data_IF_833897517438
#
_entry.id   IF_833897517438
#
_cell.length_a   1.000
_cell.length_b   1.000
_cell.length_c   1.000
_cell.angle_alpha   90.00
_cell.angle_beta   90.00
_cell.angle_gamma   90.00
#
_symmetry.space_group_name_H-M   'P 1'
#
loop_
_entity.id
_entity.type
_entity.pdbx_description
1 polymer ?
#
# COMPACT_ATOMS: atom_id res chain seq x y z
N UNK A 1 20.43 7.85 -22.05
CA UNK A 1 20.42 8.79 -21.57
C UNK A 1 19.65 8.22 -20.10
N UNK A 2 19.92 8.79 -19.15
CA UNK A 2 19.90 8.51 -17.59
C UNK A 2 18.26 10.05 -17.38
N UNK A 3 17.23 9.23 -17.34
CA UNK A 3 16.22 10.22 -17.16
C UNK A 3 15.53 9.92 -15.56
N UNK A 4 15.11 11.18 -15.01
CA UNK A 4 14.12 10.52 -14.01
C UNK A 4 12.46 10.31 -14.35
N UNK A 5 12.34 9.52 -13.08
CA UNK A 5 11.10 8.58 -13.22
C UNK A 5 10.18 8.28 -12.40
N UNK A 6 9.02 8.80 -12.40
CA UNK A 6 7.89 8.67 -10.94
C UNK A 6 7.64 7.15 -10.99
N UNK A 7 8.53 6.46 -9.53
CA UNK A 7 8.39 4.86 -9.34
C UNK A 7 6.38 4.62 -9.09
N UNK A 8 6.26 5.55 -8.24
CA UNK A 8 4.81 5.95 -7.91
C UNK A 8 4.09 7.28 -8.00
N UNK A 9 2.74 7.65 -8.12
CA UNK A 9 2.96 8.42 -7.97
C UNK A 9 0.66 8.94 -7.29
N UNK A 10 0.27 9.39 -6.00
CA UNK A 10 -0.85 9.24 -5.95
C UNK A 10 -1.27 10.59 -5.13
N UNK A 11 -2.27 11.24 -5.45
CA UNK A 11 -2.94 12.66 -5.41
C UNK A 11 -3.94 12.05 -4.61
N UNK A 12 -4.77 12.73 -3.42
CA UNK A 12 -5.76 12.40 -2.78
C UNK A 12 -6.26 14.37 -2.83
N UNK A 13 -7.44 14.41 -2.80
CA UNK A 13 -8.14 16.06 -2.68
C UNK A 13 -9.18 15.44 -1.95
N UNK A 14 -9.02 15.97 -0.22
CA UNK A 14 -10.24 15.93 0.27
C UNK A 14 -10.89 17.33 0.66
N UNK A 15 -11.56 17.46 1.57
CA UNK A 15 -12.19 18.82 1.84
C UNK A 15 -11.68 19.64 2.43
N UNK A 16 -10.28 19.59 2.99
CA UNK A 16 -9.41 20.22 3.90
C UNK A 16 -7.81 20.34 3.08
N UNK A 17 -7.51 19.53 2.26
CA UNK A 17 -6.11 19.48 1.26
C UNK A 17 -5.94 18.61 0.74
N UNK A 18 -5.31 18.64 -0.25
CA UNK A 18 -4.88 17.48 -1.42
C UNK A 18 -3.35 17.28 -1.01
N UNK A 19 -2.81 15.88 -0.66
CA UNK A 19 -2.53 14.57 0.08
C UNK A 19 -1.45 14.33 -1.37
N UNK A 20 -0.38 14.51 -1.49
CA UNK A 20 0.42 13.43 -2.31
C UNK A 20 1.66 12.98 -1.97
N UNK A 21 1.63 11.70 -2.33
CA UNK A 21 3.00 10.54 -2.26
C UNK A 21 3.38 10.53 -3.32
N UNK A 22 4.65 10.70 -3.74
CA UNK A 22 5.41 10.50 -4.85
C UNK A 22 6.84 9.28 -4.56
N UNK A 23 7.00 8.46 -5.51
CA UNK A 23 8.67 8.20 -5.44
C UNK A 23 9.45 8.53 -6.49
N UNK A 24 10.94 8.72 -6.84
CA UNK A 24 11.32 9.50 -8.06
C UNK A 24 12.73 8.81 -7.95
N UNK A 25 13.35 7.89 -8.92
CA UNK A 25 14.25 7.64 -9.71
C UNK A 25 14.84 8.23 -10.98
N UNK A 26 16.24 7.35 -10.58
CA UNK A 26 16.75 7.59 -12.07
C UNK A 26 16.44 6.47 -13.05
N UNK A 27 16.09 5.82 -14.18
CA UNK A 27 15.70 5.45 -15.07
C UNK A 27 17.53 5.24 -15.99
N UNK A 28 17.44 4.24 -15.99
CA UNK A 28 18.40 3.50 -16.24
C UNK A 28 18.55 2.38 -17.15
N UNK A 29 19.41 2.40 -18.82
CA UNK A 29 18.99 0.72 -18.88
C UNK A 29 19.39 -0.27 -18.37
N UNK A 30 18.85 -1.35 -18.71
CA UNK A 30 19.00 -2.37 -18.17
C UNK A 30 21.09 -2.78 -18.16
N UNK A 31 21.26 -3.31 -16.84
CA UNK A 31 22.42 -3.14 -16.44
C UNK A 31 23.17 -4.48 -17.47
N UNK A 32 24.08 -4.24 -17.91
CA UNK A 32 25.20 -5.31 -18.85
C UNK A 32 25.48 -6.53 -16.85
N UNK A 33 25.38 -7.76 -17.56
CA UNK A 33 25.80 -8.17 -15.99
C UNK A 33 26.69 -8.54 -15.27
N UNK A 34 26.37 -8.48 -14.40
CA UNK A 34 27.25 -8.24 -13.23
C UNK A 34 26.96 -7.31 -11.67
N UNK A 35 25.57 -6.89 -11.77
CA UNK A 35 25.48 -6.51 -10.25
C UNK A 35 25.57 -7.62 -9.42
N UNK A 36 25.51 -6.81 -7.77
CA UNK A 36 25.44 -7.44 -6.25
C UNK A 36 24.07 -8.73 -6.18
N UNK A 37 23.00 -8.03 -7.12
CA UNK A 37 21.66 -8.69 -6.98
C UNK A 37 21.77 -9.55 -8.12
N UNK A 38 22.70 -9.60 -9.49
CA UNK A 38 22.50 -10.92 -10.31
C UNK A 38 23.69 -11.97 -9.76
N UNK A 39 24.77 -11.36 -8.86
CA UNK A 39 25.02 -12.25 -8.17
C UNK A 39 24.45 -13.24 -7.04
N UNK A 40 23.74 -12.69 -6.43
CA UNK A 40 22.46 -12.90 -4.98
C UNK A 40 21.60 -13.87 -5.91
N UNK A 41 20.79 -13.45 -7.22
CA UNK A 41 20.09 -13.71 -7.58
C UNK A 41 20.88 -15.49 -8.61
N UNK A 42 22.10 -15.57 -8.96
CA UNK A 42 22.59 -16.63 -9.55
C UNK A 42 23.26 -17.65 -8.12
N UNK A 43 23.49 -16.75 -6.73
CA UNK A 43 23.82 -17.82 -5.61
C UNK A 43 22.32 -18.44 -5.45
N UNK A 44 21.54 -17.95 -5.48
CA UNK A 44 19.68 -18.47 -5.29
C UNK A 44 19.68 -19.23 -6.27
N UNK A 45 19.82 -19.28 -7.75
CA UNK A 45 19.44 -20.30 -8.78
C UNK A 45 20.45 -21.63 -8.67
N UNK A 46 21.69 -21.00 -8.10
CA UNK A 46 22.92 -22.10 -8.16
C UNK A 46 22.33 -22.89 -6.89
N UNK A 47 22.10 -22.17 -5.78
CA UNK A 47 21.18 -23.05 -4.44
C UNK A 47 20.14 -24.41 -5.02
N UNK A 48 19.71 -23.63 -6.23
CA UNK A 48 18.17 -24.82 -7.10
C UNK A 48 18.46 -25.36 -7.84
N UNK A 49 19.36 -26.39 -7.80
CA UNK A 49 19.34 -27.21 -8.92
C UNK A 49 18.46 -26.91 -10.04
N UNK A 50 19.20 -26.26 -11.10
CA UNK A 50 19.43 -27.40 -12.86
C UNK A 50 18.31 -26.66 -13.85
N UNK A 51 17.19 -25.20 -13.13
CA UNK A 51 16.57 -24.80 -14.39
C UNK A 51 17.06 -23.42 -14.73
N UNK A 52 18.12 -22.82 -15.54
CA UNK A 52 18.18 -21.63 -15.58
C UNK A 52 17.46 -20.74 -16.02
N UNK A 53 16.52 -20.23 -15.62
CA UNK A 53 15.38 -19.42 -16.02
C UNK A 53 16.35 -17.66 -15.64
N UNK A 54 16.87 -17.14 -16.68
CA UNK A 54 17.43 -15.77 -16.68
C UNK A 54 16.56 -15.08 -15.76
N UNK A 55 16.42 -14.32 -14.25
CA UNK A 55 15.92 -13.69 -13.41
C UNK A 55 15.56 -12.65 -14.27
N UNK A 56 13.97 -13.01 -14.43
CA UNK A 56 12.61 -11.24 -15.05
C UNK A 56 12.39 -11.02 -14.21
N UNK A 57 13.59 -9.90 -13.04
CA UNK A 57 12.71 -8.89 -12.64
C UNK A 57 11.83 -8.07 -13.39
N UNK A 58 10.58 -8.21 -12.70
CA UNK A 58 9.74 -7.01 -13.16
C UNK A 58 9.73 -6.28 -13.43
N UNK A 59 10.98 -5.43 -13.14
CA UNK A 59 11.72 -3.66 -13.99
C UNK A 59 13.19 -4.21 -13.58
N UNK A 60 13.39 -3.82 -15.13
CA UNK A 60 15.07 -3.79 -15.46
C UNK A 60 16.16 -2.98 -14.90
N UNK A 61 16.25 -2.60 -13.47
CA UNK A 61 17.15 -1.84 -13.05
C UNK A 61 16.94 -2.24 -11.55
N UNK A 62 18.10 -2.39 -10.93
CA UNK A 62 17.89 -2.51 -8.91
C UNK A 62 18.71 -1.33 -8.67
N UNK A 63 19.11 -0.61 -9.49
CA UNK A 63 19.87 0.60 -9.47
C UNK A 63 18.79 1.63 -9.14
N UNK A 64 17.57 1.27 -8.80
CA UNK A 64 16.05 1.82 -8.10
C UNK A 64 16.77 2.08 -6.36
N UNK A 65 17.51 1.26 -5.45
CA UNK A 65 17.95 1.21 -4.19
C UNK A 65 19.20 1.62 -4.34
N UNK A 66 19.21 3.16 -5.02
CA UNK A 66 20.14 3.87 -4.86
C UNK A 66 19.57 5.15 -4.31
N UNK A 67 18.95 5.46 -3.13
CA UNK A 67 18.84 6.65 -2.55
C UNK A 67 19.28 8.07 -3.45
N UNK A 68 18.49 9.17 -3.49
CA UNK A 68 19.24 10.03 -4.30
C UNK A 68 18.08 11.45 -4.15
N UNK A 69 18.48 12.57 -3.49
CA UNK A 69 17.57 13.70 -3.65
C UNK A 69 17.03 14.18 -4.61
N UNK A 70 15.54 14.53 -4.51
CA UNK A 70 15.10 15.78 -6.39
C UNK A 70 14.32 16.64 -5.53
N UNK A 71 13.60 17.23 -6.43
CA UNK A 71 13.28 18.47 -6.76
C UNK A 71 12.27 18.06 -7.24
N UNK A 72 11.07 18.54 -7.16
CA UNK A 72 9.66 18.35 -7.79
C UNK A 72 9.14 19.40 -7.62
N UNK A 73 8.63 19.85 -8.63
CA UNK A 73 7.97 21.22 -8.69
C UNK A 73 6.70 20.42 -8.97
N UNK A 74 5.09 20.68 -8.30
CA UNK A 74 4.02 20.96 -8.65
C UNK A 74 2.94 21.85 -9.10
N UNK A 75 2.65 22.08 -10.66
CA UNK A 75 1.57 22.91 -10.69
C UNK A 75 -0.04 22.14 -10.32
N UNK A 76 -0.72 22.79 -9.87
CA UNK A 76 -2.24 22.78 -9.89
C UNK A 76 -3.15 23.71 -10.14
N UNK A 77 -3.90 23.01 -11.46
CA UNK A 77 -4.85 23.67 -12.04
C UNK A 77 -6.49 23.12 -11.58
N UNK A 78 -6.89 24.35 -11.72
CA UNK A 78 -8.51 24.82 -11.42
C UNK A 78 -9.24 25.28 -12.46
N UNK A 79 -10.01 24.36 -13.19
CA UNK A 79 -10.68 25.19 -14.28
C UNK A 79 -9.94 25.95 -15.44
N UNK A 80 -8.80 24.79 -15.37
CA UNK A 80 -7.56 25.87 -16.39
C UNK A 80 -6.49 26.52 -16.29
N UNK A 81 -7.12 26.86 -14.93
CA UNK A 81 -6.37 28.08 -14.19
C UNK A 81 -5.00 27.34 -13.55
N UNK A 82 -3.83 27.91 -13.33
CA UNK A 82 -2.96 27.75 -12.73
C UNK A 82 -3.40 28.68 -10.76
N UNK A 83 -3.56 27.55 -10.60
CA UNK A 83 -4.47 27.85 -8.60
C UNK A 83 -2.89 27.78 -7.65
N UNK A 84 -2.10 27.19 -7.64
CA UNK A 84 -0.82 26.81 -6.97
C UNK A 84 0.03 26.04 -7.92
N UNK A 85 1.52 26.60 -7.41
CA UNK A 85 2.51 25.94 -7.81
C UNK A 85 4.02 26.03 -6.47
N UNK A 86 4.50 25.03 -6.24
CA UNK A 86 5.67 24.95 -5.20
C UNK A 86 6.35 23.86 -6.02
N UNK A 87 7.64 23.89 -5.05
CA UNK A 87 8.79 22.97 -5.36
C UNK A 87 8.83 22.24 -4.11
N UNK A 88 9.15 21.17 -3.96
CA UNK A 88 9.22 19.98 -2.90
C UNK A 88 10.55 19.22 -2.97
N UNK A 89 11.22 19.29 -1.94
CA UNK A 89 12.32 18.08 -2.05
C UNK A 89 12.04 16.96 -1.48
N UNK A 90 12.61 16.00 -1.94
CA UNK A 90 12.33 14.51 -1.78
C UNK A 90 13.25 13.98 -0.14
N UNK A 91 12.67 13.13 0.70
CA UNK A 91 13.58 12.48 1.21
C UNK A 91 15.11 11.83 0.98
N UNK A 92 16.37 11.28 1.27
CA UNK A 92 17.42 10.76 0.94
C UNK A 92 16.74 9.82 0.02
N UNK A 93 16.29 9.15 -0.22
CA UNK A 93 15.57 7.88 -0.94
C UNK A 93 14.72 8.30 -2.24
N UNK A 94 13.96 9.21 -2.04
CA UNK A 94 13.65 10.19 -3.47
C UNK A 94 12.48 10.14 -3.24
N UNK A 95 11.81 9.60 -2.11
CA UNK A 95 10.36 9.62 -1.72
C UNK A 95 9.54 11.36 -1.34
N UNK A 96 8.53 11.15 -1.71
CA UNK A 96 7.65 12.95 -1.47
C UNK A 96 6.39 12.30 -0.34
N UNK A 97 6.13 13.11 0.17
CA UNK A 97 4.76 13.07 1.32
C UNK A 97 4.58 14.19 1.87
N UNK A 98 3.94 15.07 1.31
CA UNK A 98 3.82 16.23 1.59
C UNK A 98 1.77 16.50 1.31
N UNK A 99 1.18 17.64 2.38
CA UNK A 99 -0.29 18.10 2.04
C UNK A 99 -0.32 19.41 1.73
N UNK A 100 -0.92 20.23 0.92
CA UNK A 100 -0.96 21.18 0.45
C UNK A 100 -2.73 21.76 1.18
N UNK A 101 -2.27 22.46 1.77
CA UNK A 101 -3.45 23.15 2.39
C UNK A 101 -4.89 23.83 1.50
N UNK A 102 -6.02 23.40 1.42
CA UNK A 102 -7.08 24.21 0.45
C UNK A 102 -7.52 25.15 0.59
N UNK A 103 -7.65 26.33 -0.17
CA UNK A 103 -8.44 27.55 0.00
C UNK A 103 -9.46 27.42 -0.61
N UNK A 104 -10.05 28.53 -1.01
CA UNK A 104 -12.02 28.68 -1.95
C UNK A 104 -10.98 28.26 -3.26
N UNK A 105 -9.95 28.48 -4.07
CA UNK A 105 -9.30 28.77 -5.06
C UNK A 105 -9.02 27.74 -5.52
N UNK A 106 -8.55 26.69 -4.31
CA UNK A 106 -7.95 25.50 -4.36
C UNK A 106 -9.20 23.93 -4.01
N UNK A 107 -10.21 24.56 -4.29
CA UNK A 107 -11.33 23.18 -3.22
C UNK A 107 -11.48 22.50 -5.14
N UNK A 108 -11.12 23.17 -6.03
CA UNK A 108 -11.39 22.48 -7.48
C UNK A 108 -10.82 22.07 -8.06
N UNK A 109 -9.51 21.71 -7.71
CA UNK A 109 -8.08 21.24 -8.48
C UNK A 109 -8.69 20.27 -8.93
N UNK A 110 -8.44 20.10 -10.12
CA UNK A 110 -9.07 19.07 -11.21
C UNK A 110 -7.71 18.62 -12.26
N UNK A 111 -6.43 18.74 -12.23
CA UNK A 111 -5.34 18.83 -12.49
C UNK A 111 -4.04 18.98 -12.18
N UNK A 112 -3.33 17.97 -11.98
CA UNK A 112 -1.90 18.62 -11.41
C UNK A 112 -0.46 18.46 -12.56
N UNK A 113 0.21 18.98 -12.68
CA UNK A 113 1.00 18.55 -13.97
C UNK A 113 2.98 18.96 -12.42
N UNK A 114 3.25 17.52 -12.89
CA UNK A 114 4.47 17.53 -12.07
C UNK A 114 5.64 17.39 -12.75
N UNK A 115 6.33 18.01 -12.25
CA UNK A 115 7.79 18.09 -13.11
C UNK A 115 9.07 17.71 -12.07
N UNK A 116 10.64 17.64 -12.77
CA UNK A 116 11.47 17.23 -12.30
C UNK A 116 12.45 18.66 -12.65
N UNK A 117 13.12 19.05 -11.39
CA UNK A 117 13.50 20.79 -11.62
C UNK A 117 15.06 20.77 -11.08
N UNK A 118 15.57 19.46 -10.14
CA UNK A 118 16.70 19.79 -9.93
C UNK A 118 17.69 19.01 -10.99
N UNK A 119 17.80 18.49 -11.63
CA UNK A 119 19.04 17.58 -12.20
C UNK A 119 19.67 18.49 -13.16
N UNK A 120 19.27 19.41 -13.83
CA UNK A 120 19.40 20.12 -15.08
C UNK A 120 19.04 21.74 -14.48
N UNK A 121 20.05 22.83 -14.14
CA UNK A 121 19.23 24.04 -14.13
C UNK A 121 18.87 24.70 -15.00
N UNK A 122 17.92 25.36 -14.68
CA UNK A 122 17.02 26.18 -15.90
C UNK A 122 16.27 25.37 -16.41
N UNK A 123 16.34 23.78 -16.62
CA UNK A 123 15.31 22.58 -17.47
C UNK A 123 14.72 22.19 -16.46
N UNK A 124 13.22 22.65 -16.76
CA UNK A 124 11.74 21.74 -15.75
C UNK A 124 11.39 20.19 -17.28
N UNK A 125 11.71 18.89 -16.46
CA UNK A 125 11.37 17.90 -17.33
C UNK A 125 10.14 17.66 -16.73
N UNK A 126 9.03 17.64 -17.82
CA UNK A 126 7.71 17.04 -17.00
C UNK A 126 7.64 15.75 -17.00
N UNK A 127 7.27 15.05 -15.67
CA UNK A 127 7.06 14.25 -15.59
C UNK A 127 5.99 12.91 -16.02
N UNK A 128 4.58 14.01 -15.71
CA UNK A 128 3.52 13.47 -15.62
C UNK A 128 2.02 14.45 -15.69
N UNK A 129 1.16 14.06 -16.05
CA UNK A 129 -0.35 15.11 -15.43
C UNK A 129 -1.04 14.17 -14.74
N UNK A 130 -1.36 14.40 -14.46
CA UNK A 130 -2.51 13.45 -12.90
C UNK A 130 -3.92 14.03 -12.92
N UNK A 131 -4.56 13.96 -12.47
CA UNK A 131 -5.71 13.87 -11.96
C UNK A 131 -5.74 13.29 -10.68
N UNK A 132 -6.36 14.26 -9.41
CA UNK A 132 -6.14 13.72 -8.39
C UNK A 132 -7.51 13.09 -7.65
N UNK A 133 -7.51 12.28 -6.90
CA UNK A 133 -8.82 11.26 -6.65
C UNK A 133 -9.26 12.10 -5.79
N UNK A 134 -10.51 12.51 -6.05
CA UNK A 134 -11.89 13.58 -4.86
C UNK A 134 -12.14 12.44 -3.85
N UNK A 135 -11.91 12.77 -2.46
CA UNK A 135 -12.80 12.25 -1.63
C UNK A 135 -13.60 12.95 -1.06
N UNK A 136 -14.80 13.25 -1.34
CA UNK A 136 -15.61 13.71 -0.80
C UNK A 136 -16.23 13.31 0.56
N UNK A 137 -16.94 13.67 1.16
CA UNK A 137 -17.48 12.83 3.05
C UNK A 137 -19.27 12.33 2.44
N UNK A 138 -19.97 11.69 2.96
CA UNK A 138 -19.09 10.20 3.34
C UNK A 138 -18.39 9.49 2.69
N UNK A 139 -16.94 9.35 2.64
CA UNK A 139 -15.90 8.65 2.10
C UNK A 139 -15.85 6.97 2.70
N UNK A 140 -15.88 6.64 1.59
CA UNK A 140 -15.98 5.07 1.99
C UNK A 140 -14.57 4.95 1.13
N UNK A 141 -13.88 4.11 2.33
CA UNK A 141 -12.55 3.12 1.36
C UNK A 141 -12.20 1.55 1.93
N UNK A 142 -11.73 0.95 0.85
CA UNK A 142 -11.30 -0.58 0.96
C UNK A 142 -9.63 -0.45 0.74
N UNK A 143 -9.17 -1.17 2.00
CA UNK A 143 -7.45 -1.26 2.22
C UNK A 143 -7.64 -3.10 1.74
N UNK A 144 -6.84 -3.26 0.62
CA UNK A 144 -6.59 -4.59 0.08
C UNK A 144 -5.04 -5.28 0.13
N UNK A 145 -5.07 -5.95 1.05
CA UNK A 145 -3.41 -6.89 1.19
C UNK A 145 -3.55 -6.96 -0.47
N UNK A 146 -2.16 -7.79 -1.20
CA UNK A 146 -2.27 -8.41 -2.17
C UNK A 146 -1.91 -9.77 -2.05
N UNK A 147 -0.46 -9.78 -1.62
CA UNK A 147 0.27 -10.95 -1.58
C UNK A 147 -0.66 -12.07 -1.22
N UNK A 148 -1.24 -13.45 -1.62
CA UNK A 148 -1.97 -14.71 -0.40
C UNK A 148 -3.34 -14.25 -0.41
N UNK A 149 -3.80 -12.80 -0.91
CA UNK A 149 -5.31 -12.33 -0.56
C UNK A 149 -5.69 -12.34 -2.47
N UNK A 150 -4.85 -11.13 -2.81
CA UNK A 150 -5.43 -10.93 -4.47
C UNK A 150 -4.75 -12.62 -5.38
N UNK A 151 -3.58 -12.54 -4.88
CA UNK A 151 -2.89 -13.38 -5.43
C UNK A 151 -2.35 -14.46 -5.01
N UNK A 152 -2.28 -15.96 -5.15
CA UNK A 152 -1.89 -16.93 -4.65
C UNK A 152 -0.20 -17.36 -4.56
N UNK A 153 0.28 -16.07 -3.85
CA UNK A 153 1.82 -15.95 -3.78
C UNK A 153 2.42 -16.98 -2.90
N UNK A 154 3.96 -17.73 -3.21
CA UNK A 154 4.51 -18.60 -2.05
C UNK A 154 5.62 -18.23 -1.58
N UNK A 155 5.68 -18.13 -0.31
CA UNK A 155 7.20 -17.52 0.35
C UNK A 155 7.53 -18.51 1.29
N UNK A 156 7.38 -19.57 1.87
CA UNK A 156 7.51 -20.28 2.20
C UNK A 156 8.87 -21.13 2.49
N UNK A 157 9.65 -20.92 1.58
CA UNK A 157 10.81 -21.77 0.78
C UNK A 157 11.53 -20.69 0.47
N UNK A 158 12.89 -20.78 0.02
CA UNK A 158 13.88 -19.60 -0.72
C UNK A 158 13.33 -20.08 -2.28
N UNK A 159 13.36 -21.11 -2.23
CA UNK A 159 12.82 -21.57 -3.53
C UNK A 159 11.41 -20.62 -4.10
N UNK A 160 10.73 -20.50 -3.69
CA UNK A 160 9.49 -19.86 -3.46
C UNK A 160 9.23 -17.83 -3.92
N UNK A 161 10.23 -17.68 -2.66
CA UNK A 161 10.42 -16.19 -2.63
C UNK A 161 11.18 -15.78 -4.22
N UNK A 162 12.26 -16.75 -4.79
CA UNK A 162 12.96 -16.61 -5.80
C UNK A 162 11.98 -16.71 -6.93
N UNK A 163 11.38 -17.64 -6.99
CA UNK A 163 10.03 -17.74 -7.65
C UNK A 163 9.09 -16.43 -7.71
N UNK A 164 8.85 -15.85 -6.83
CA UNK A 164 7.70 -14.95 -6.72
C UNK A 164 8.31 -13.50 -7.13
N UNK A 165 10.00 -14.10 -6.66
CA UNK A 165 10.57 -12.15 -7.47
C UNK A 165 10.76 -12.90 -8.81
N UNK A 166 11.38 -13.64 -9.58
CA UNK A 166 11.43 -13.60 -10.78
C UNK A 166 10.16 -13.81 -11.94
N UNK A 167 9.36 -14.39 -11.74
CA UNK A 167 8.43 -15.24 -12.53
C UNK A 167 7.12 -13.83 -12.31
N UNK A 168 6.55 -13.24 -13.75
CA UNK A 168 5.23 -12.35 -13.68
C UNK A 168 4.62 -12.93 -12.70
N UNK A 169 3.14 -12.03 -12.59
CA UNK A 169 2.49 -12.31 -11.55
C UNK A 169 1.18 -12.87 -12.05
N UNK A 170 1.44 -12.94 -13.39
CA UNK A 170 0.22 -13.95 -14.32
C UNK A 170 0.16 -15.58 -14.22
N UNK A 171 1.83 -16.03 -13.39
CA UNK A 171 2.30 -17.18 -13.31
C UNK A 171 1.84 -17.49 -12.27
N UNK A 172 1.51 -16.78 -11.05
CA UNK A 172 0.45 -17.38 -9.64
C UNK A 172 -1.17 -17.33 -10.03
N UNK A 173 -1.75 -18.18 -9.07
CA UNK A 173 -3.34 -17.89 -9.54
C UNK A 173 -3.83 -16.85 -8.94
N UNK A 174 -4.55 -16.24 -9.66
CA UNK A 174 -5.62 -15.40 -8.93
C UNK A 174 -6.70 -16.18 -8.11
N UNK A 175 -6.98 -15.74 -6.73
CA UNK A 175 -7.90 -15.56 -5.70
C UNK A 175 -9.22 -15.03 -5.92
N UNK A 176 -9.75 -15.82 -6.93
CA UNK A 176 -11.28 -14.81 -7.87
C UNK A 176 -12.25 -14.70 -6.99
N UNK A 177 -12.32 -14.74 -5.90
CA UNK A 177 -13.08 -14.53 -4.58
C UNK A 177 -12.45 -13.45 -3.83
N UNK A 178 -11.63 -13.37 -3.60
CA UNK A 178 -11.16 -12.24 -3.03
C UNK A 178 -11.16 -11.06 -4.11
N UNK A 179 -11.33 -11.23 -5.20
CA UNK A 179 -11.21 -10.11 -6.26
C UNK A 179 -12.98 -10.09 -6.43
N UNK A 180 -13.50 -10.36 -6.48
CA UNK A 180 -14.97 -10.52 -6.44
C UNK A 180 -15.37 -9.61 -5.23
N UNK A 181 -15.03 -9.90 -4.08
CA UNK A 181 -15.59 -9.45 -2.93
C UNK A 181 -14.94 -7.74 -3.19
N UNK A 182 -13.58 -7.70 -3.43
CA UNK A 182 -12.68 -6.56 -3.89
C UNK A 182 -13.93 -5.21 -4.74
N UNK A 183 -14.02 -6.17 -5.87
CA UNK A 183 -14.80 -5.50 -6.71
C UNK A 183 -16.54 -5.15 -6.52
N UNK A 184 -16.92 -6.35 -5.11
CA UNK A 184 -18.11 -5.54 -5.24
C UNK A 184 -18.28 -4.67 -4.22
N UNK A 185 -17.54 -3.77 -3.55
CA UNK A 185 -17.47 -2.87 -2.84
C UNK A 185 -16.54 -1.77 -3.60
N UNK A 186 -15.87 -1.73 -4.86
CA UNK A 186 -15.73 -0.32 -5.65
C UNK A 186 -17.41 -0.46 -6.32
N UNK A 187 -17.74 -1.39 -6.86
CA UNK A 187 -19.36 -0.90 -7.09
C UNK A 187 -20.03 -0.30 -6.28
N UNK A 188 -19.81 -0.46 -4.80
CA UNK A 188 -20.84 -0.10 -4.10
C UNK A 188 -19.96 1.40 -3.94
N UNK A 189 -19.44 1.93 -3.92
CA UNK A 189 -18.32 3.63 -4.18
C UNK A 189 -17.08 3.42 -2.97
N UNK A 190 -16.88 2.02 -2.64
CA UNK A 190 -15.34 2.51 -1.83
C UNK A 190 -14.16 2.47 -2.92
N UNK A 191 -13.15 3.21 -2.25
CA UNK A 191 -11.77 3.46 -3.25
C UNK A 191 -10.68 2.61 -2.27
N UNK A 192 -10.67 1.74 -3.48
CA UNK A 192 -9.10 0.31 -3.12
C UNK A 192 -8.17 1.51 -3.02
N UNK A 193 -7.38 1.13 -1.90
CA UNK A 193 -5.89 0.80 -1.77
C UNK A 193 -5.32 -0.47 -1.62
N UNK A 194 -4.39 -0.65 -2.28
CA UNK A 194 -3.64 -2.19 -1.94
C UNK A 194 -2.27 -1.17 -1.18
N UNK A 195 -1.73 -2.50 -0.35
CA UNK A 195 -0.94 -2.58 0.39
C UNK A 195 -0.40 -3.95 0.43
N UNK A 196 1.22 -4.15 0.74
CA UNK A 196 1.82 -5.26 -0.01
C UNK A 196 3.16 -5.34 0.39
N UNK A 197 3.29 -6.39 1.44
CA UNK A 197 5.10 -6.45 1.63
C UNK A 197 6.05 -6.97 0.38
N UNK A 198 5.52 -6.44 -1.00
CA UNK A 198 6.38 -6.52 -2.16
C UNK A 198 7.38 -5.45 -2.17
N UNK A 199 8.19 -5.57 -2.82
CA UNK A 199 8.84 -4.29 -2.76
C UNK A 199 8.52 -3.30 -3.83
N UNK A 200 9.50 -2.07 -3.59
CA UNK A 200 8.84 -1.10 -4.71
C UNK A 200 8.30 -0.87 -5.92
N UNK A 201 9.67 -1.70 -6.33
CA UNK A 201 9.72 -1.76 -7.75
C UNK A 201 8.91 -2.76 -8.29
N UNK A 202 7.90 -3.16 -7.99
CA UNK A 202 6.79 -4.15 -8.22
C UNK A 202 5.37 -3.33 -8.44
N UNK A 203 5.61 -2.40 -8.40
CA UNK A 203 4.21 -1.37 -8.77
C UNK A 203 3.98 -1.20 -9.39
N UNK A 204 4.79 -1.12 -10.62
CA UNK A 204 4.63 -1.45 -11.83
C UNK A 204 3.44 -2.74 -12.45
N UNK A 205 4.21 -3.77 -12.00
CA UNK A 205 3.38 -4.93 -12.27
C UNK A 205 2.51 -5.23 -11.60
N UNK A 206 2.39 -4.29 -10.42
CA UNK A 206 0.92 -4.97 -9.94
C UNK A 206 -0.07 -4.33 -9.99
N UNK A 207 0.32 -2.53 -10.53
CA UNK A 207 -0.17 -1.80 -11.54
C UNK A 207 -1.43 -2.30 -12.79
N UNK A 208 -0.24 -2.67 -13.40
CA UNK A 208 -0.85 -3.71 -14.04
C UNK A 208 -1.71 -4.79 -14.34
N UNK A 209 -1.62 -5.63 -13.53
CA UNK A 209 -2.57 -7.17 -13.25
C UNK A 209 -3.53 -6.20 -12.85
N UNK A 210 -3.62 -5.37 -11.64
CA UNK A 210 -4.91 -4.61 -11.20
C UNK A 210 -5.61 -4.05 -12.62
N UNK A 211 -5.04 -3.42 -13.58
CA UNK A 211 -5.47 -2.86 -14.62
C UNK A 211 -6.23 -3.71 -15.35
N UNK A 212 -5.54 -5.25 -15.95
CA UNK A 212 -6.11 -5.70 -16.79
C UNK A 212 -7.92 -6.45 -16.05
N UNK A 213 -7.37 -6.54 -14.45
CA UNK A 213 -8.93 -6.79 -13.31
C UNK A 213 -9.91 -6.03 -13.64
N UNK A 214 -9.85 -4.61 -13.85
CA UNK A 214 -10.35 -3.18 -13.97
C UNK A 214 -10.72 -3.14 -12.78
N UNK A 215 -9.77 -2.86 -12.00
CA UNK A 215 -9.28 -2.24 -10.31
C UNK A 215 -8.65 -1.13 -10.17
N UNK A 216 -9.13 -0.12 -10.75
CA UNK A 216 -8.51 1.43 -10.58
C UNK A 216 -8.18 1.40 -8.72
N UNK A 217 -7.01 1.41 -8.37
CA UNK A 217 -6.62 1.91 -7.32
C UNK A 217 -6.30 3.39 -6.81
N UNK A 218 -6.94 3.82 -6.00
CA UNK A 218 -6.46 5.44 -5.22
C UNK A 218 -4.97 5.29 -5.08
N UNK A 219 -4.63 4.11 -4.58
CA UNK A 219 -2.99 4.28 -4.49
C UNK A 219 -2.53 2.65 -4.35
N UNK A 220 -1.14 2.55 -4.36
CA UNK A 220 -0.32 1.48 -3.76
C UNK A 220 0.88 1.35 -3.39
N UNK A 221 0.87 1.07 -1.56
CA UNK A 221 1.32 1.36 -1.13
C UNK A 221 2.61 -0.42 -0.58
N UNK A 222 4.06 -0.31 -1.12
CA UNK A 222 4.63 -1.56 -1.01
C UNK A 222 5.74 -0.77 -0.40
N UNK A 223 6.27 -1.94 0.19
CA UNK A 223 7.53 -1.72 1.19
C UNK A 223 8.99 -1.21 0.28
N UNK A 224 9.10 -0.18 0.98
CA UNK A 224 10.55 0.58 0.82
C UNK A 224 11.81 0.11 1.10
N UNK A 225 12.52 -1.25 0.40
CA UNK A 225 13.93 -1.99 0.75
C UNK A 225 14.68 -1.01 1.01
N UNK A 226 15.37 0.30 -0.26
CA UNK A 226 15.91 1.29 -0.07
C UNK A 226 16.26 1.61 1.85
N UNK A 227 14.85 1.96 2.19
CA UNK A 227 15.30 2.07 3.95
C UNK A 227 15.79 1.15 4.49
N UNK A 228 15.23 -0.39 3.86
CA UNK A 228 15.53 -1.48 5.03
C UNK A 228 16.76 -1.84 4.17
N UNK A 229 17.40 -2.00 3.01
CA UNK A 229 19.06 -1.95 2.59
C UNK A 229 19.57 -0.75 2.89
N UNK A 230 19.71 0.88 3.52
CA UNK A 230 20.08 1.54 4.35
C UNK A 230 20.48 1.41 5.16
N UNK A 231 19.91 0.13 6.06
CA UNK A 231 20.41 -0.02 7.28
C UNK A 231 21.55 -1.19 7.74
N UNK A 232 21.61 -1.80 6.48
CA UNK A 232 22.67 -2.90 6.39
C UNK A 232 23.90 -2.33 6.55
N UNK A 233 24.38 -1.68 6.97
CA UNK A 233 25.73 -1.00 7.10
C UNK A 233 25.63 -1.58 8.93
N UNK A 234 24.80 -2.25 9.52
CA UNK A 234 24.29 -2.49 10.75
C UNK A 234 23.30 -3.77 10.79
N UNK A 235 24.28 -4.92 10.84
CA UNK A 235 24.17 -6.11 11.05
C UNK A 235 22.27 -6.79 11.27
N UNK A 236 22.20 -6.97 10.21
CA UNK A 236 19.88 -7.28 9.49
C UNK A 236 19.83 -8.59 8.94
N UNK A 237 19.74 -9.17 10.71
CA UNK A 237 19.28 -10.80 10.56
C UNK A 237 18.69 -11.02 9.36
N UNK A 238 17.92 -12.28 8.80
CA UNK A 238 17.00 -13.02 8.20
C UNK A 238 15.81 -12.53 8.64
N UNK A 239 15.92 -12.28 10.10
CA UNK A 239 14.70 -12.31 11.07
C UNK A 239 13.84 -10.92 10.90
N UNK A 240 14.71 -10.12 10.29
CA UNK A 240 14.19 -8.78 10.49
C UNK A 240 13.25 -8.03 8.92
N UNK A 241 13.98 -9.07 8.06
CA UNK A 241 12.50 -9.21 6.89
C UNK A 241 11.64 -9.46 7.02
N UNK A 242 11.10 -10.82 8.22
CA UNK A 242 9.87 -11.20 8.47
C UNK A 242 9.28 -10.58 9.22
N UNK A 243 9.62 -8.94 9.72
CA UNK A 243 8.79 -8.60 10.51
C UNK A 243 7.91 -8.19 9.44
N UNK A 244 6.69 -8.37 9.17
CA UNK A 244 5.86 -7.69 8.25
C UNK A 244 4.83 -6.76 8.86
N UNK A 245 4.48 -6.95 10.07
CA UNK A 245 2.78 -6.11 11.04
C UNK A 245 3.30 -4.59 10.52
N UNK A 246 4.38 -3.80 11.06
CA UNK A 246 4.72 -2.87 11.40
C UNK A 246 4.77 -1.99 10.06
N UNK A 247 5.35 -2.83 8.94
CA UNK A 247 5.33 -1.63 8.03
C UNK A 247 3.81 -1.54 7.47
N UNK A 248 3.05 -3.26 7.31
CA UNK A 248 1.69 -2.66 6.78
C UNK A 248 0.69 -1.69 7.74
N UNK A 249 0.94 -1.57 9.19
CA UNK A 249 0.33 -1.05 10.33
C UNK A 249 1.19 0.61 9.66
N UNK A 250 2.47 0.86 9.41
CA UNK A 250 2.64 1.92 8.94
C UNK A 250 2.02 3.07 7.42
N UNK A 251 1.81 1.83 6.80
CA UNK A 251 1.32 1.96 5.56
C UNK A 251 -0.28 2.54 5.69
N UNK A 252 -0.86 1.87 6.81
CA UNK A 252 -2.48 1.81 6.94
C UNK A 252 -2.54 3.30 7.94
N UNK A 253 -2.13 4.05 8.11
CA UNK A 253 -1.54 4.93 9.04
C UNK A 253 -1.56 6.27 7.94
N UNK A 254 -0.84 5.87 6.89
CA UNK A 254 -0.52 6.36 5.85
C UNK A 254 -1.95 6.82 4.46
N UNK A 255 -2.24 5.87 4.68
CA UNK A 255 -3.29 6.19 3.94
C UNK A 255 -4.73 6.93 4.71
N UNK A 256 -4.72 7.32 5.59
CA UNK A 256 -5.78 7.23 6.46
C UNK A 256 -5.62 8.83 6.46
N UNK A 257 -3.89 9.31 7.04
CA UNK A 257 -3.71 10.48 6.81
C UNK A 257 -3.52 11.18 5.87
N UNK A 258 -3.75 10.55 4.13
CA UNK A 258 -3.77 10.90 3.15
C UNK A 258 -5.23 11.35 2.85
N UNK A 259 -6.09 10.24 3.08
CA UNK A 259 -7.44 9.51 2.59
C UNK A 259 -8.53 10.89 3.43
N UNK A 260 -8.00 11.00 5.02
CA UNK A 260 -8.46 11.33 6.14
C UNK A 260 -9.49 10.16 6.59
N UNK A 261 -10.06 10.27 7.61
CA UNK A 261 -10.71 9.05 8.09
C UNK A 261 -11.67 9.04 7.19
N UNK A 262 -12.43 7.32 7.26
CA UNK A 262 -13.69 7.44 6.46
C UNK A 262 -14.71 7.28 7.30
N UNK A 263 -15.80 6.85 6.56
CA UNK A 263 -17.23 6.93 7.26
C UNK A 263 -17.33 5.45 7.50
N UNK A 264 -16.89 4.59 6.17
CA UNK A 264 -16.85 3.16 5.98
C UNK A 264 -15.51 2.70 5.86
N UNK A 265 -14.91 1.80 6.13
CA UNK A 265 -13.32 1.20 6.31
C UNK A 265 -13.82 -0.32 5.90
N UNK A 266 -12.85 -1.04 4.85
CA UNK A 266 -12.90 -1.83 4.29
C UNK A 266 -11.37 -2.53 4.62
N UNK A 267 -11.36 -3.59 5.53
CA UNK A 267 -9.71 -4.03 5.30
C UNK A 267 -9.64 -5.51 4.41
N UNK A 268 -9.19 -6.06 3.54
CA UNK A 268 -9.13 -7.18 3.40
C UNK A 268 -7.60 -7.73 3.28
N UNK A 269 -7.42 -9.33 3.82
CA UNK A 269 -6.49 -9.40 4.20
C UNK A 269 -6.34 -10.84 4.48
N UNK A 270 -5.35 -11.47 4.96
CA UNK A 270 -5.66 -13.81 4.74
C UNK A 270 -4.70 -13.34 6.14
N UNK A 271 -4.85 -14.65 6.61
CA UNK A 271 -4.61 -15.26 7.61
C UNK A 271 -3.29 -16.25 7.81
N UNK A 272 -2.35 -16.26 6.72
CA UNK A 272 -0.93 -16.54 6.27
C UNK A 272 0.50 -15.51 7.12
N UNK A 273 -0.29 -14.31 7.70
CA UNK A 273 0.59 -13.32 8.16
C UNK A 273 -0.06 -12.62 9.53
N UNK A 274 0.06 -11.53 10.07
CA UNK A 274 -0.12 -10.67 10.81
C UNK A 274 -1.46 -10.16 10.55
N UNK A 275 -1.98 -10.27 9.44
CA UNK A 275 -3.25 -9.13 8.89
C UNK A 275 -4.87 -9.57 9.87
N UNK A 276 -4.79 -10.07 10.81
CA UNK A 276 -5.88 -9.89 11.48
C UNK A 276 -5.61 -9.16 12.93
N UNK A 277 -4.26 -8.96 13.00
CA UNK A 277 -3.88 -8.23 14.24
C UNK A 277 -4.21 -7.20 13.76
N UNK A 278 -3.60 -6.44 12.66
CA UNK A 278 -3.18 -5.47 12.54
C UNK A 278 -4.05 -4.37 12.08
N UNK A 279 -5.25 -5.45 11.35
CA UNK A 279 -6.53 -4.99 10.95
C UNK A 279 -7.53 -4.36 12.16
N UNK A 280 -7.57 -5.49 13.20
CA UNK A 280 -8.04 -5.21 14.85
C UNK A 280 -7.37 -3.78 14.76
N UNK A 281 -6.34 -4.05 15.08
CA UNK A 281 -5.37 -2.91 15.84
C UNK A 281 -6.04 -1.74 15.26
N UNK A 282 -5.94 -1.23 14.30
CA UNK A 282 -5.81 0.25 13.07
C UNK A 282 -8.06 0.59 13.34
N UNK A 283 -8.69 -0.82 13.51
CA UNK A 283 -9.97 -0.60 13.44
C UNK A 283 -10.27 -0.15 14.96
N UNK A 284 -9.64 -0.95 15.96
CA UNK A 284 -9.67 -0.69 17.64
C UNK A 284 -9.50 0.74 17.94
N UNK A 285 -8.33 1.38 17.24
CA UNK A 285 -8.11 2.77 17.28
C UNK A 285 -8.80 3.84 16.51
N UNK A 286 -9.58 3.56 15.21
CA UNK A 286 -10.66 4.22 14.97
C UNK A 286 -11.69 4.09 15.65
N UNK A 287 -12.15 3.23 16.31
CA UNK A 287 -13.19 2.61 17.17
C UNK A 287 -13.79 3.32 18.52
N UNK A 288 -12.16 3.55 19.31
CA UNK A 288 -12.21 3.87 20.23
C UNK A 288 -11.53 4.83 21.08
N UNK A 289 -11.95 5.88 21.62
CA UNK A 289 -11.65 7.02 21.86
C UNK A 289 -10.17 6.85 22.78
N UNK A 290 -9.20 6.31 22.92
CA UNK A 290 -8.02 5.86 23.42
C UNK A 290 -6.53 7.28 23.11
N UNK A 291 -5.92 7.59 24.25
CA UNK A 291 -4.99 8.43 24.22
C UNK A 291 -3.90 7.51 23.39
N UNK A 292 -3.27 8.03 22.05
CA UNK A 292 -2.63 7.43 21.13
C UNK A 292 -1.70 6.83 21.76
N UNK A 293 -0.78 7.49 23.11
CA UNK A 293 0.62 6.95 23.78
C UNK A 293 -0.04 5.79 24.06
N UNK A 294 -0.82 5.58 24.79
CA UNK A 294 -1.22 4.91 26.07
C UNK A 294 -1.64 3.52 24.90
N UNK A 295 -2.04 3.76 23.75
CA UNK A 295 -2.75 3.18 22.94
C UNK A 295 -1.72 1.78 22.41
N UNK A 296 -0.41 2.67 21.74
CA UNK A 296 0.59 2.24 20.96
C UNK A 296 1.73 1.38 22.71
N UNK A 297 1.04 1.86 23.30
CA UNK A 297 2.22 1.02 23.91
C UNK A 297 1.50 -0.01 24.93
N UNK A 298 0.15 -0.25 24.65
CA UNK A 298 -0.39 -1.90 24.06
C UNK A 298 -0.53 -2.43 23.21
N UNK A 299 -0.29 -1.97 21.89
CA UNK A 299 0.34 -2.92 20.59
C UNK A 299 1.74 -3.32 20.63
N UNK A 300 2.53 -2.47 20.96
CA UNK A 300 4.06 -2.54 20.76
C UNK A 300 4.33 -3.74 21.49
N UNK A 301 3.83 -4.46 22.55
CA UNK A 301 3.98 -5.79 23.27
C UNK A 301 3.44 -7.06 22.43
N UNK A 302 2.43 -6.63 21.97
CA UNK A 302 2.14 -7.58 20.70
C UNK A 302 3.17 -8.39 19.66
N UNK A 303 2.89 -9.43 19.08
CA UNK A 303 4.09 -9.99 18.22
C UNK A 303 4.46 -9.34 16.63
N UNK A 304 2.96 -8.85 16.50
CA UNK A 304 2.80 -8.62 15.35
C UNK A 304 4.04 -7.36 15.07
N UNK A 305 3.88 -6.37 16.54
CA UNK A 305 4.17 -4.85 16.29
C UNK A 305 5.71 -5.00 17.11
N UNK A 306 6.85 -5.94 17.14
CA UNK A 306 8.10 -6.10 17.58
C UNK A 306 8.77 -5.08 16.20
N UNK A 307 9.98 -4.04 17.37
CA UNK A 307 10.47 -3.33 16.44
C UNK A 307 11.85 -2.29 16.79
N UNK A 308 12.45 -2.03 16.08
CA UNK A 308 13.18 -1.17 16.87
C UNK A 308 12.78 0.09 17.24
N UNK A 309 13.85 0.63 17.97
CA UNK A 309 13.24 2.06 18.86
C UNK A 309 13.47 3.50 17.78
N UNK A 310 13.64 3.05 16.41
CA UNK A 310 13.71 4.61 15.47
C UNK A 310 12.10 4.54 14.87
N UNK A 311 11.26 3.40 14.99
CA UNK A 311 10.38 3.35 14.17
C UNK A 311 8.75 3.76 15.07
N UNK A 312 9.54 3.71 16.33
CA UNK A 312 8.40 3.95 17.65
C UNK A 312 7.96 5.35 17.51
N UNK A 313 8.50 6.22 17.32
CA UNK A 313 8.22 8.06 17.30
C UNK A 313 7.88 8.31 16.62
N UNK A 314 7.92 7.21 15.19
CA UNK A 314 7.48 8.04 13.53
C UNK A 314 6.12 7.20 14.02
N UNK A 315 5.80 6.36 14.38
CA UNK A 315 4.16 5.69 14.56
C UNK A 315 3.54 6.08 15.27
N UNK A 316 4.04 6.69 16.41
CA UNK A 316 3.45 7.47 17.82
C UNK A 316 2.95 8.19 16.83
N UNK A 317 3.65 9.40 16.05
CA UNK A 317 3.52 10.56 16.17
C UNK A 317 1.71 10.31 14.83
N UNK A 318 2.37 9.61 14.03
CA UNK A 318 1.36 8.69 13.01
C UNK A 318 -0.41 8.87 13.97
N UNK A 319 -0.19 8.01 14.79
CA UNK A 319 -1.37 8.14 16.25
C UNK A 319 -1.83 9.41 16.27
N UNK A 320 -0.80 10.07 16.71
CA UNK A 320 -1.28 11.96 17.13
C UNK A 320 -2.04 12.87 16.36
N UNK A 321 -1.39 12.74 15.04
CA UNK A 321 -2.04 13.13 13.36
C UNK A 321 -3.41 12.61 13.51
N UNK A 322 -3.59 11.29 13.82
CA UNK A 322 -4.82 10.64 13.41
C UNK A 322 -6.01 11.03 14.51
N UNK A 323 -5.45 11.29 15.73
CA UNK A 323 -6.43 11.31 16.48
C UNK A 323 -6.62 12.82 16.45
N UNK A 324 -5.48 13.98 16.40
CA UNK A 324 -6.21 14.92 15.81
C UNK A 324 -7.57 15.29 14.78
N UNK A 325 -7.19 14.76 14.10
CA UNK A 325 -8.05 14.91 12.56
C UNK A 325 -9.28 14.01 13.29
N UNK A 326 -9.94 12.84 14.19
CA UNK A 326 -10.95 12.54 14.57
C UNK A 326 -11.56 13.14 15.30
N UNK A 327 -10.62 13.97 16.30
CA UNK A 327 -11.06 15.36 17.53
C UNK A 327 -12.01 16.11 16.61
N UNK A 328 -11.46 16.78 15.72
CA UNK A 328 -12.02 17.69 14.59
C UNK A 328 -13.43 16.96 13.72
N UNK A 329 -13.37 15.68 13.59
CA UNK A 329 -14.70 15.22 13.58
C UNK A 329 -15.61 14.56 14.34
N UNK A 330 -14.81 15.21 15.71
CA UNK A 330 -15.85 14.11 16.88
C UNK A 330 -17.77 13.30 16.50
N UNK A 331 -18.59 14.38 15.63
CA UNK A 331 -19.27 13.19 15.33
C UNK A 331 -19.42 12.03 14.47
N UNK A 332 -18.23 11.73 13.61
CA UNK A 332 -17.89 10.90 12.70
C UNK A 332 -18.44 9.65 13.02
N UNK A 333 -19.45 9.27 12.69
CA UNK A 333 -20.15 7.61 12.62
C UNK A 333 -18.79 6.96 11.83
N UNK A 334 -18.24 6.04 12.28
CA UNK A 334 -17.18 4.96 11.42
C UNK A 334 -17.63 3.23 11.58
N UNK A 335 -18.23 3.15 10.45
CA UNK A 335 -18.26 1.22 10.27
C UNK A 335 -16.89 0.54 9.59
N UNK A 336 -16.68 -0.35 10.26
CA UNK A 336 -15.62 -1.01 10.11
C UNK A 336 -15.87 -2.51 9.71
N UNK A 337 -15.36 -3.15 8.48
CA UNK A 337 -15.30 -4.45 8.21
C UNK A 337 -14.13 -5.47 7.80
N UNK A 338 -13.49 -6.45 8.31
CA UNK A 338 -12.50 -7.22 7.68
C UNK A 338 -12.83 -8.18 7.34
N UNK A 339 -11.91 -8.55 5.85
CA UNK A 339 -12.28 -10.05 5.40
C UNK A 339 -10.90 -10.56 5.68
N UNK A 340 -10.54 -11.76 6.31
CA UNK A 340 -9.82 -12.64 5.72
C UNK A 340 -9.62 -13.85 5.25
N UNK A 341 -9.04 -14.09 4.20
CA UNK A 341 -9.07 -15.32 3.66
C UNK A 341 -8.37 -16.40 4.42
N UNK A 342 -8.87 -17.45 5.03
CA UNK A 342 -8.37 -18.34 5.36
C UNK A 342 -7.51 -19.57 5.06
N UNK A 343 -6.61 -20.08 6.03
CA UNK A 343 -5.61 -21.26 5.12
C UNK A 343 -6.54 -22.40 5.40
N UNK A 344 -6.82 -23.41 4.67
CA UNK A 344 -7.19 -24.65 4.02
C UNK A 344 -7.47 -25.62 5.79
N UNK A 345 -6.30 -25.27 6.49
CA UNK A 345 -6.79 -26.20 7.59
C UNK A 345 -6.79 -25.80 9.14
N UNK A 346 -7.07 -23.94 9.31
CA UNK A 346 -6.88 -23.73 10.31
C UNK A 346 -8.65 -22.92 10.38
N UNK A 347 -9.23 -23.48 11.71
CA UNK A 347 -10.39 -22.95 11.55
C UNK A 347 -10.62 -21.92 12.65
N UNK A 348 -9.65 -21.16 13.31
CA UNK A 348 -9.34 -19.83 13.77
C UNK A 348 -8.43 -19.27 14.08
N UNK A 349 -8.59 -18.09 14.07
CA UNK A 349 -7.85 -16.78 14.17
C UNK A 349 -7.39 -16.81 16.03
N UNK A 350 -6.05 -16.48 15.95
CA UNK A 350 -6.00 -16.10 17.06
C UNK A 350 -5.47 -14.75 17.44
N UNK A 351 -6.33 -14.30 18.26
CA UNK A 351 -6.58 -13.15 18.33
C UNK A 351 -6.42 -12.46 19.62
N UNK A 352 -5.43 -11.66 20.15
CA UNK A 352 -4.98 -10.93 21.43
C UNK A 352 -5.70 -10.32 22.09
N UNK A 353 -6.05 -10.90 23.57
CA UNK A 353 -7.10 -10.61 24.48
C UNK A 353 -7.29 -8.65 24.60
N UNK A 354 -6.19 -8.26 24.07
CA UNK A 354 -6.75 -6.31 24.30
C UNK A 354 -7.25 -6.38 22.96
N UNK A 355 -7.59 -7.38 21.74
CA UNK A 355 -8.32 -6.99 20.79
C UNK A 355 -9.40 -7.96 20.15
N UNK A 356 -9.63 -8.81 21.18
CA UNK A 356 -10.87 -9.74 21.21
C UNK A 356 -12.59 -8.80 21.07
N UNK A 357 -12.69 -7.60 21.87
CA UNK A 357 -13.63 -7.06 21.92
C UNK A 357 -14.35 -6.58 20.30
N UNK A 358 -12.64 -6.10 19.57
CA UNK A 358 -13.72 -6.47 17.91
C UNK A 358 -13.15 -6.92 17.00
N UNK A 359 -13.29 -8.45 17.64
CA UNK A 359 -13.59 -9.86 16.56
C UNK A 359 -14.38 -9.72 16.53
N UNK A 360 -15.87 -9.32 16.37
CA UNK A 360 -16.68 -9.54 15.60
C UNK A 360 -16.95 -8.80 14.00
N UNK A 361 -16.11 -7.72 14.13
CA UNK A 361 -15.43 -6.75 12.71
C UNK A 361 -15.06 -7.97 11.42
N UNK A 362 -14.59 -9.24 12.30
CA UNK A 362 -13.89 -9.95 11.55
C UNK A 362 -14.95 -11.18 10.50
N UNK A 363 -14.86 -11.02 9.25
CA UNK A 363 -15.88 -12.29 8.02
C UNK A 363 -14.40 -12.91 8.02
N UNK A 364 -14.51 -14.21 7.87
CA UNK A 364 -13.44 -15.11 7.30
C UNK A 364 -14.26 -15.61 6.22
N UNK A 365 -13.47 -16.19 5.07
CA UNK A 365 -13.84 -16.58 4.24
C UNK A 365 -12.51 -17.73 3.21
N UNK A 366 -12.96 -18.39 2.35
CA UNK A 366 -12.50 -19.09 1.50
C UNK A 366 -12.09 -19.07 0.17
N UNK A 367 -10.50 -19.32 -0.33
CA UNK A 367 -10.17 -18.77 -1.55
C UNK A 367 -10.94 -18.82 -2.37
N UNK A 368 -11.61 -20.09 -2.64
CA UNK A 368 -11.72 -21.02 -4.03
C UNK A 368 -13.58 -20.25 -3.82
N UNK A 369 -13.85 -20.56 -5.30
CA UNK A 369 -15.17 -19.41 -6.09
C UNK A 369 -16.10 -20.79 -6.09
N UNK A 370 -15.98 -21.61 -5.66
CA UNK A 370 -17.34 -22.69 -5.58
C UNK A 370 -18.92 -22.59 -4.99
N UNK A 371 -18.47 -21.35 -3.85
CA UNK A 371 -19.70 -20.96 -3.11
C UNK A 371 -20.27 -19.12 -4.03
N UNK A 372 -19.82 -19.18 -4.57
CA UNK A 372 -20.44 -17.83 -5.32
C UNK A 372 -21.62 -18.13 -6.40
N UNK A 373 -22.01 -19.35 -6.59
CA UNK A 373 -23.06 -19.82 -7.74
C UNK A 373 -24.44 -19.53 -7.05
N UNK A 374 -24.00 -19.72 -5.30
CA UNK A 374 -25.28 -19.65 -4.52
C UNK A 374 -25.87 -18.04 -4.12
N UNK A 375 -24.99 -17.40 -3.75
CA UNK A 375 -25.65 -15.94 -3.28
C UNK A 375 -25.74 -15.45 -4.70
N UNK A 376 -24.93 -15.49 -5.75
CA UNK A 376 -25.61 -14.95 -7.15
C UNK A 376 -26.77 -15.46 -7.57
N UNK A 377 -27.31 -16.51 -7.07
CA UNK A 377 -29.06 -17.02 -8.01
C UNK A 377 -29.63 -16.59 -6.35
N UNK A 378 -29.42 -16.29 -5.69
CA UNK A 378 -30.55 -15.90 -4.31
C UNK A 378 -30.71 -14.13 -4.77
N UNK A 379 -29.74 -13.37 -5.17
CA UNK A 379 -30.02 -11.97 -5.40
C UNK A 379 -31.03 -12.06 -6.55
N UNK A 380 -30.37 -12.71 -7.56
CA UNK A 380 -31.09 -12.48 -9.11
C UNK A 380 -32.58 -13.05 -8.49
N UNK A 381 -32.67 -14.37 -8.10
CA UNK A 381 -34.18 -15.29 -7.66
C UNK A 381 -35.35 -13.71 -7.02
N UNK A 382 -34.55 -12.94 -6.06
CA UNK A 382 -34.99 -11.57 -5.19
C UNK A 382 -35.47 -10.46 -6.29
N UNK A 383 -34.46 -9.65 -7.62
CA UNK A 383 -35.02 -9.06 -8.46
C UNK A 383 -35.88 -9.46 -9.63
N UNK A 384 -36.38 -10.77 -9.41
CA UNK A 384 -36.91 -11.36 -10.66
C UNK A 384 -38.37 -11.37 -9.88
N UNK A 385 -38.34 -11.31 -8.52
CA UNK A 385 -39.81 -11.70 -7.36
C UNK A 385 -40.17 -9.99 -7.47
N UNK A 386 -39.77 -8.89 -7.66
CA UNK A 386 -40.21 -7.64 -7.71
C UNK A 386 -40.69 -7.01 -9.73
#
# INVERSE_FOLDING_TARGET
MKRPHLVHFSAILNEDFLSIRAGMTMKENPIPHGGVYYNLAQELAQSIEKEIFSPRFPIASIRLLKGKTYQMKIVAMANGLEVYRKIFESDSHGNFNFKIPLNDERKNINALSVFEVSLTPGLELLLGSYIPLVLSRPSKLIICDFDKTLVDTKYSTTKEVYFSLTKPLEYFPTVTRSVAILRSFIKKGFHPFIVSASPHFYEEAIRDWLYQRKIFTAGIFLKDYRQVFSLFEMDLTPKDLKLHGLYKLNHLLDILLMSGIPNDIVLMGDNFEADPVIYLALVSFLLEHQDPRTYWQKLKRLKAFQMNHKQDAQLLSKFYQLNNIRQKNHNQQITAKIYIRRKLQEESIEIPDVLKKFASVIELYDGNAELLNASVKEESQVQRAE
#
